data_IF_388689497804
#
_entry.id   IF_388689497804
#
_cell.length_a   1.000
_cell.length_b   1.000
_cell.length_c   1.000
_cell.angle_alpha   90.00
_cell.angle_beta   90.00
_cell.angle_gamma   90.00
#
_symmetry.space_group_name_H-M   'P 1'
#
loop_
_entity.id
_entity.type
_entity.pdbx_description
1 polymer ?
#
# COMPACT_ATOMS: atom_id res chain seq x y z
N UNK A 1 -43.24 -26.50 24.93
CA UNK A 1 -43.61 -27.55 25.26
C UNK A 1 -42.14 -27.73 26.25
N UNK A 2 -41.03 -27.15 26.94
CA UNK A 2 -40.00 -27.87 27.30
C UNK A 2 -40.05 -26.80 28.49
N UNK A 3 -40.60 -25.24 29.04
CA UNK A 3 -40.76 -24.55 29.84
C UNK A 3 -41.65 -25.07 30.80
N UNK A 4 -42.86 -25.45 30.71
CA UNK A 4 -43.57 -25.86 31.79
C UNK A 4 -43.01 -27.10 32.54
N UNK A 5 -42.52 -28.21 32.06
CA UNK A 5 -41.66 -29.11 33.23
C UNK A 5 -40.81 -28.79 33.76
N UNK A 6 -40.23 -27.79 33.77
CA UNK A 6 -38.90 -26.99 34.39
C UNK A 6 -39.55 -26.13 35.90
N UNK A 7 -40.51 -25.56 36.08
CA UNK A 7 -41.79 -24.70 36.83
C UNK A 7 -41.98 -25.72 37.74
N UNK A 8 -42.13 -27.10 37.37
CA UNK A 8 -42.68 -27.89 38.71
C UNK A 8 -41.98 -28.75 39.41
N UNK A 9 -40.39 -28.74 39.13
CA UNK A 9 -39.81 -29.72 40.09
C UNK A 9 -39.03 -28.38 40.94
N UNK A 10 -39.46 -27.28 41.03
CA UNK A 10 -38.66 -26.21 42.17
C UNK A 10 -39.30 -25.87 43.49
N UNK A 11 -40.54 -26.93 43.48
CA UNK A 11 -41.04 -26.90 45.02
C UNK A 11 -40.65 -27.79 46.41
N UNK A 12 -38.96 -27.91 46.04
CA UNK A 12 -38.51 -27.91 47.57
C UNK A 12 -37.02 -27.89 48.16
N UNK A 13 -36.91 -27.12 48.94
CA UNK A 13 -35.58 -26.86 49.87
C UNK A 13 -35.01 -25.72 49.63
N UNK A 14 -34.62 -24.79 50.64
CA UNK A 14 -34.02 -23.16 50.66
C UNK A 14 -32.25 -23.24 49.74
N UNK A 15 -31.68 -24.27 49.43
CA UNK A 15 -30.43 -24.46 48.29
C UNK A 15 -30.75 -24.38 47.03
N UNK A 16 -31.97 -24.84 46.50
CA UNK A 16 -32.21 -24.80 45.63
C UNK A 16 -32.52 -23.12 44.77
N UNK A 17 -32.73 -22.27 45.46
CA UNK A 17 -33.15 -20.88 45.22
C UNK A 17 -32.18 -19.82 44.68
N UNK A 18 -30.68 -20.50 45.50
CA UNK A 18 -29.66 -19.89 45.45
C UNK A 18 -29.03 -20.44 43.97
N UNK A 19 -29.16 -21.89 43.49
CA UNK A 19 -28.67 -22.03 42.39
C UNK A 19 -29.34 -21.91 41.45
N UNK A 20 -30.70 -21.85 41.84
CA UNK A 20 -31.75 -21.23 40.56
C UNK A 20 -31.32 -19.56 39.87
N UNK A 21 -30.92 -18.71 41.02
CA UNK A 21 -29.98 -17.08 40.97
C UNK A 21 -29.28 -17.38 39.72
N UNK A 22 -27.96 -18.49 40.37
CA UNK A 22 -26.72 -18.99 40.11
C UNK A 22 -27.24 -19.10 38.21
N UNK A 23 -27.93 -20.18 38.00
CA UNK A 23 -28.40 -20.51 36.66
C UNK A 23 -29.02 -19.49 36.07
N UNK A 24 -30.18 -18.77 36.82
CA UNK A 24 -30.42 -17.40 35.98
C UNK A 24 -29.73 -16.31 35.55
N UNK A 25 -28.43 -15.84 36.53
CA UNK A 25 -27.46 -15.14 35.97
C UNK A 25 -26.57 -15.51 35.07
N UNK A 26 -26.10 -16.77 34.69
CA UNK A 26 -25.83 -17.38 34.00
C UNK A 26 -26.32 -17.61 32.53
N UNK A 27 -27.59 -17.66 32.57
CA UNK A 27 -28.37 -17.61 31.21
C UNK A 27 -29.07 -16.10 30.89
N UNK A 28 -28.35 -15.35 31.60
CA UNK A 28 -29.31 -14.10 31.63
C UNK A 28 -27.74 -13.36 30.86
N UNK A 29 -26.57 -13.65 31.37
CA UNK A 29 -25.34 -13.48 30.72
C UNK A 29 -25.29 -14.03 29.35
N UNK A 30 -25.50 -14.99 29.25
CA UNK A 30 -25.12 -15.67 28.23
C UNK A 30 -26.04 -15.37 26.65
N UNK A 31 -27.28 -14.84 27.12
CA UNK A 31 -28.67 -14.63 26.18
C UNK A 31 -27.57 -12.95 25.98
N UNK A 32 -27.06 -12.41 26.60
CA UNK A 32 -26.51 -10.40 26.65
C UNK A 32 -25.61 -10.78 25.90
N UNK A 33 -24.34 -11.78 25.61
CA UNK A 33 -23.41 -12.27 24.74
C UNK A 33 -24.02 -12.47 23.68
N UNK A 34 -24.49 -13.78 23.57
CA UNK A 34 -25.36 -13.90 21.81
C UNK A 34 -25.89 -12.77 21.49
N UNK A 35 -26.47 -11.92 22.34
CA UNK A 35 -27.33 -10.76 21.54
C UNK A 35 -26.47 -9.59 20.86
N UNK A 36 -24.90 -9.70 21.86
CA UNK A 36 -24.73 -8.47 21.82
C UNK A 36 -23.69 -9.15 20.04
N UNK A 37 -23.10 -10.32 19.89
CA UNK A 37 -22.45 -10.91 18.93
C UNK A 37 -23.58 -11.18 17.20
N UNK A 38 -25.10 -11.24 18.02
CA UNK A 38 -25.61 -11.09 16.33
C UNK A 38 -25.78 -9.90 16.50
N UNK A 39 -25.92 -8.33 17.11
CA UNK A 39 -25.87 -7.27 17.07
C UNK A 39 -24.61 -6.46 15.69
N UNK A 40 -23.58 -7.07 16.61
CA UNK A 40 -21.98 -7.09 16.20
C UNK A 40 -22.16 -7.85 14.42
N UNK A 41 -22.24 -8.86 14.11
CA UNK A 41 -22.60 -9.28 12.88
C UNK A 41 -23.56 -8.88 11.99
N UNK A 42 -25.07 -8.20 12.35
CA UNK A 42 -25.84 -7.26 11.50
C UNK A 42 -25.14 -6.35 11.27
N UNK A 43 -24.24 -5.33 12.39
CA UNK A 43 -23.60 -4.32 12.50
C UNK A 43 -22.41 -4.81 11.02
N UNK A 44 -21.96 -5.55 10.58
CA UNK A 44 -21.03 -5.91 9.39
C UNK A 44 -21.81 -6.09 8.28
N UNK A 45 -22.36 -7.08 8.19
CA UNK A 45 -23.71 -7.25 7.25
C UNK A 45 -24.01 -5.96 6.49
N UNK A 46 -24.77 -4.80 7.54
CA UNK A 46 -25.25 -3.80 6.93
C UNK A 46 -23.88 -2.82 6.03
N UNK A 47 -22.97 -2.68 7.22
CA UNK A 47 -21.70 -1.92 6.42
C UNK A 47 -21.01 -2.79 5.08
N UNK A 48 -21.10 -3.85 5.14
CA UNK A 48 -21.13 -4.83 3.69
C UNK A 48 -21.63 -4.70 2.52
N UNK A 49 -22.88 -4.09 2.97
CA UNK A 49 -24.37 -3.85 2.05
C UNK A 49 -24.53 -2.33 1.41
N UNK A 50 -24.31 -1.33 2.16
CA UNK A 50 -23.85 -0.49 2.56
C UNK A 50 -22.31 -0.22 1.02
N UNK A 51 -21.53 -0.47 1.55
CA UNK A 51 -20.47 -0.53 0.58
C UNK A 51 -20.79 -1.09 -0.59
N UNK A 52 -21.52 -2.28 -0.90
CA UNK A 52 -21.90 -3.13 -1.94
C UNK A 52 -22.85 -2.12 -3.20
N UNK A 53 -23.57 -1.27 -2.38
CA UNK A 53 -24.73 -0.52 -2.67
C UNK A 53 -23.49 0.93 -3.52
N UNK A 54 -22.89 1.38 -2.53
CA UNK A 54 -21.79 2.50 -2.61
C UNK A 54 -21.18 2.30 -3.80
N UNK A 55 -20.78 0.50 -4.34
CA UNK A 55 -19.77 0.51 -5.68
C UNK A 55 -20.90 0.41 -6.57
N UNK A 56 -22.04 0.64 -6.23
CA UNK A 56 -22.66 -0.16 -7.53
C UNK A 56 -23.27 1.72 -8.09
N UNK A 57 -23.73 2.45 -6.85
CA UNK A 57 -23.92 3.98 -7.19
C UNK A 57 -22.89 4.59 -7.73
N UNK A 58 -21.39 4.49 -7.31
CA UNK A 58 -20.28 4.76 -7.81
C UNK A 58 -20.03 4.49 -9.46
N UNK A 59 -20.38 2.80 -9.61
CA UNK A 59 -19.82 2.78 -10.89
C UNK A 59 -21.16 3.22 -12.24
N UNK A 60 -22.26 3.31 -11.14
CA UNK A 60 -23.37 4.31 -11.87
C UNK A 60 -22.68 5.38 -12.50
N UNK A 61 -22.01 6.07 -11.33
CA UNK A 61 -21.63 7.91 -11.58
C UNK A 61 -20.28 7.32 -12.60
N UNK A 62 -19.49 6.59 -12.69
CA UNK A 62 -18.59 6.43 -13.65
C UNK A 62 -19.17 6.31 -15.04
N UNK A 63 -20.02 5.50 -15.32
CA UNK A 63 -20.91 5.52 -16.50
C UNK A 63 -21.55 6.67 -17.18
N UNK A 64 -21.84 7.39 -16.55
CA UNK A 64 -22.80 8.36 -16.99
C UNK A 64 -21.90 9.24 -16.79
N UNK A 65 -20.37 9.46 -16.84
CA UNK A 65 -19.65 10.36 -16.93
C UNK A 65 -19.58 11.72 -16.35
N UNK A 66 -20.65 11.52 -14.97
CA UNK A 66 -20.63 12.42 -13.75
C UNK A 66 -19.65 12.00 -12.57
N UNK A 67 -18.87 10.91 -12.72
CA UNK A 67 -17.26 11.00 -12.89
C UNK A 67 -16.23 11.25 -13.77
N UNK A 68 -15.94 12.12 -13.95
CA UNK A 68 -14.46 11.89 -14.88
C UNK A 68 -13.40 11.51 -13.84
N UNK A 69 -12.41 11.12 -14.91
CA UNK A 69 -10.72 11.17 -14.58
C UNK A 69 -10.88 12.90 -14.16
N UNK A 70 -10.54 12.89 -12.88
CA UNK A 70 -11.20 14.21 -12.64
C UNK A 70 -10.36 15.71 -13.03
N UNK A 71 -11.01 16.44 -12.71
CA UNK A 71 -11.02 18.20 -12.51
C UNK A 71 -10.61 18.36 -11.29
N UNK A 72 -9.89 19.02 -10.54
CA UNK A 72 -9.24 18.68 -9.52
C UNK A 72 -9.21 20.24 -8.50
N UNK A 73 -9.28 19.85 -7.37
CA UNK A 73 -8.87 21.11 -5.93
C UNK A 73 -7.19 20.31 -5.55
N UNK A 74 -5.94 21.15 -5.52
CA UNK A 74 -4.54 20.07 -6.39
C UNK A 74 -3.54 20.28 -5.02
N UNK A 75 -4.00 19.70 -4.11
CA UNK A 75 -2.79 19.75 -2.96
C UNK A 75 -2.15 18.47 -2.49
N UNK A 76 -2.90 17.43 -2.69
CA UNK A 76 -2.32 15.94 -2.37
C UNK A 76 -2.38 14.83 -3.83
N UNK A 77 -1.49 14.22 -4.06
CA UNK A 77 -1.16 13.02 -5.10
C UNK A 77 -1.49 11.57 -4.53
N UNK A 78 -1.77 11.70 -3.05
CA UNK A 78 -2.55 10.32 -2.32
C UNK A 78 -3.24 11.04 -1.10
N UNK A 79 -3.46 10.75 -0.61
CA UNK A 79 -4.77 11.06 0.72
C UNK A 79 -5.23 9.79 1.02
N UNK A 80 -5.19 9.52 2.38
CA UNK A 80 -5.77 8.51 2.70
C UNK A 80 -6.73 8.89 4.17
N UNK A 81 -7.56 8.14 4.30
CA UNK A 81 -8.51 8.70 5.64
C UNK A 81 -8.97 7.18 6.17
N UNK A 82 -8.60 7.03 7.19
CA UNK A 82 -9.18 6.26 8.62
C UNK A 82 -8.84 4.69 7.79
N UNK A 83 -7.90 4.65 7.23
CA UNK A 83 -7.51 3.40 6.39
C UNK A 83 -7.15 1.82 7.07
N UNK A 84 -8.27 0.68 6.79
CA UNK A 84 -8.19 -0.42 7.72
C UNK A 84 -7.84 -1.13 6.96
N UNK A 85 -6.67 -2.12 7.38
CA UNK A 85 -6.69 -3.48 6.55
C UNK A 85 -6.90 -4.57 7.37
N UNK A 86 -7.42 -5.91 7.33
CA UNK A 86 -7.57 -7.09 7.74
C UNK A 86 -7.46 -8.09 7.04
N UNK A 87 -6.25 -9.52 7.57
CA UNK A 87 -6.42 -10.45 7.06
C UNK A 87 -7.40 -11.54 7.64
N UNK A 88 -7.94 -12.04 7.28
CA UNK A 88 -8.66 -13.18 7.86
C UNK A 88 -7.87 -14.43 7.67
N UNK A 89 -7.43 -15.16 8.84
CA UNK A 89 -6.50 -16.43 9.05
C UNK A 89 -7.69 -17.81 8.86
N UNK A 90 -8.82 -17.13 9.97
CA UNK A 90 -9.99 -18.09 9.67
C UNK A 90 -11.11 -17.53 10.04
N UNK A 91 -12.47 -18.27 10.10
CA UNK A 91 -13.62 -17.57 10.48
C UNK A 91 -14.07 -16.40 11.77
N UNK A 92 -13.06 -16.81 12.48
CA UNK A 92 -13.31 -16.07 13.63
C UNK A 92 -11.94 -15.50 14.11
N UNK A 93 -11.21 -15.55 13.39
CA UNK A 93 -9.90 -15.18 13.30
C UNK A 93 -9.21 -14.21 12.57
N UNK A 94 -8.67 -13.18 12.94
CA UNK A 94 -7.74 -11.88 11.55
C UNK A 94 -7.14 -11.62 12.48
N UNK A 95 -5.96 -11.11 11.58
CA UNK A 95 -4.99 -9.99 11.83
C UNK A 95 -5.47 -8.28 11.17
N UNK A 96 -5.14 -7.26 11.85
CA UNK A 96 -5.59 -6.15 11.81
C UNK A 96 -4.11 -5.52 11.93
N UNK A 97 -4.00 -5.40 10.41
CA UNK A 97 -2.84 -5.23 10.04
C UNK A 97 -2.74 -3.35 9.64
N UNK A 98 -3.19 -3.14 9.29
CA UNK A 98 -3.38 -1.05 9.09
C UNK A 98 -4.54 -1.10 9.56
N UNK A 99 -4.35 -0.10 10.96
CA UNK A 99 -5.18 0.44 12.23
C UNK A 99 -5.92 1.82 11.93
N UNK A 100 -5.86 2.56 10.75
CA UNK A 100 -6.41 3.29 10.35
C UNK A 100 -5.76 4.42 10.15
N UNK A 101 -4.84 4.87 9.47
CA UNK A 101 -4.30 5.05 8.79
C UNK A 101 -4.55 6.09 7.84
N UNK A 102 -4.18 7.44 8.29
CA UNK A 102 -4.45 9.10 7.72
C UNK A 102 -3.01 9.61 7.09
N UNK A 103 -3.14 9.71 5.94
CA UNK A 103 -2.06 10.06 5.29
C UNK A 103 -2.21 11.22 3.80
N UNK A 104 -1.26 12.01 3.60
CA UNK A 104 -1.32 13.08 2.68
C UNK A 104 -0.10 13.09 2.14
N UNK A 105 0.48 13.10 0.86
CA UNK A 105 1.55 12.93 0.44
C UNK A 105 1.30 14.81 -1.11
N UNK A 106 2.47 15.58 -1.18
CA UNK A 106 2.43 16.10 -2.43
C UNK A 106 2.89 15.48 -3.46
N UNK A 107 2.14 15.81 -5.02
CA UNK A 107 2.90 15.31 -6.23
C UNK A 107 4.37 15.98 -6.18
N UNK A 108 5.63 14.86 -6.68
CA UNK A 108 6.50 15.45 -6.60
C UNK A 108 7.69 15.06 -5.51
N UNK A 109 6.96 15.10 -4.08
CA UNK A 109 8.04 14.69 -3.00
C UNK A 109 8.56 13.07 -2.40
N UNK A 110 9.44 13.32 -2.32
CA UNK A 110 10.42 11.92 -2.07
C UNK A 110 9.84 11.98 -0.56
N UNK A 111 9.04 10.77 -0.69
CA UNK A 111 8.52 9.89 1.02
C UNK A 111 9.25 8.97 1.65
N UNK A 112 9.85 8.93 2.58
CA UNK A 112 10.29 7.84 3.60
C UNK A 112 9.33 7.38 4.46
N UNK A 113 8.89 5.87 3.97
CA UNK A 113 7.76 5.07 4.42
C UNK A 113 8.96 4.20 5.63
N UNK A 114 9.40 4.46 6.75
CA UNK A 114 10.15 3.35 7.99
C UNK A 114 9.20 2.69 8.63
N UNK A 115 10.15 1.70 9.32
CA UNK A 115 9.20 1.14 10.57
C UNK A 115 9.44 -0.57 10.67
N UNK A 116 9.77 -1.14 11.72
CA UNK A 116 9.98 -2.88 11.62
C UNK A 116 9.40 -4.18 11.00
N UNK A 117 9.86 -5.00 10.53
CA UNK A 117 9.44 -5.61 9.82
C UNK A 117 7.80 -5.77 10.06
N UNK A 118 7.20 -6.48 9.06
CA UNK A 118 5.35 -6.61 10.23
C UNK A 118 4.70 -5.19 10.57
N UNK A 119 5.02 -3.97 10.36
CA UNK A 119 4.57 -3.04 10.82
C UNK A 119 3.39 -2.67 10.34
N UNK A 120 3.12 -3.07 8.97
CA UNK A 120 2.33 -2.90 7.79
C UNK A 120 2.91 -2.25 6.97
N UNK A 121 4.04 -1.73 6.30
CA UNK A 121 4.61 -0.75 5.51
C UNK A 121 4.11 -1.50 3.78
N UNK A 122 4.35 -3.05 3.50
CA UNK A 122 4.31 -3.07 2.25
C UNK A 122 2.59 -3.06 2.04
N UNK A 123 2.09 -3.48 3.23
CA UNK A 123 0.46 -3.86 2.91
C UNK A 123 0.00 -2.35 2.71
N UNK A 124 0.50 -0.98 3.52
CA UNK A 124 0.30 0.15 2.73
C UNK A 124 0.50 -0.04 1.43
N UNK A 125 1.46 0.45 1.26
CA UNK A 125 2.33 0.31 -0.10
C UNK A 125 1.12 -0.27 -1.43
N UNK A 126 1.06 -1.20 -0.97
CA UNK A 126 -0.16 -2.19 -1.94
C UNK A 126 -1.35 -1.65 -2.30
N UNK A 127 -1.71 -1.59 -1.03
CA UNK A 127 -3.04 0.01 -1.05
C UNK A 127 -2.82 0.73 -1.78
N UNK A 128 -1.92 1.62 -1.95
CA UNK A 128 -2.21 3.05 -2.55
C UNK A 128 -1.14 2.43 -3.86
N UNK A 129 -1.12 1.45 -4.09
CA UNK A 129 -0.70 1.34 -5.31
C UNK A 129 -2.23 0.30 -6.06
N UNK A 130 -3.06 0.36 -5.74
CA UNK A 130 -4.07 -0.44 -6.03
C UNK A 130 -4.04 -1.79 -6.67
N UNK A 131 -2.96 -2.77 -5.88
CA UNK A 131 -2.76 -3.70 -5.46
C UNK A 131 -3.30 -4.82 -5.02
N UNK A 132 -3.38 -4.04 -3.79
CA UNK A 132 -4.34 -4.42 -2.64
C UNK A 132 -5.50 -3.83 -2.32
N UNK A 133 -6.54 -4.81 -1.89
CA UNK A 133 -7.99 -3.78 -1.60
C UNK A 133 -7.86 -3.93 0.16
N UNK A 134 -8.18 -2.60 0.69
CA UNK A 134 -8.80 -2.03 2.58
C UNK A 134 -9.88 -2.57 2.30
N UNK A 135 -9.74 -2.58 4.02
CA UNK A 135 -11.22 -3.09 4.54
C UNK A 135 -12.24 -1.90 4.57
N UNK A 136 -11.84 -0.94 5.23
CA UNK A 136 -12.53 0.21 6.01
C UNK A 136 -11.62 1.73 5.74
N UNK A 137 -12.36 2.81 5.59
CA UNK A 137 -11.61 4.03 5.10
C UNK A 137 -12.04 4.28 3.94
N UNK A 138 -11.03 5.38 3.26
CA UNK A 138 -11.04 5.70 1.88
C UNK A 138 -9.67 5.95 1.22
N UNK A 139 -9.22 5.81 0.02
CA UNK A 139 -8.54 6.07 -0.38
C UNK A 139 -9.02 6.97 -1.77
N UNK A 140 -7.75 8.14 -1.98
CA UNK A 140 -8.00 8.87 -3.28
C UNK A 140 -6.53 8.70 -3.78
N UNK A 141 -6.57 8.86 -4.52
CA UNK A 141 -4.82 8.41 -5.41
C UNK A 141 -4.54 8.76 -6.88
N UNK A 142 -4.10 9.83 -7.15
CA UNK A 142 -4.31 10.56 -8.37
C UNK A 142 -5.55 10.83 -8.47
N UNK A 143 -6.31 11.42 -7.60
CA UNK A 143 -7.87 11.97 -7.59
C UNK A 143 -8.91 10.65 -7.93
N UNK A 144 -8.29 9.11 -7.78
CA UNK A 144 -9.24 8.28 -8.15
C UNK A 144 -8.88 7.40 -6.81
N UNK A 145 -10.13 7.01 -6.84
CA UNK A 145 -11.19 6.11 -5.54
C UNK A 145 -10.44 4.81 -5.62
N UNK A 146 -9.30 4.20 -5.08
CA UNK A 146 -9.37 3.02 -5.63
C UNK A 146 -10.24 1.63 -5.15
N UNK A 147 -10.89 1.73 -3.88
CA UNK A 147 -12.43 1.20 -3.38
C UNK A 147 -13.30 1.06 -4.88
N UNK A 148 -13.39 1.90 -5.43
CA UNK A 148 -14.69 2.16 -6.42
C UNK A 148 -14.53 1.60 -7.53
N UNK A 149 -12.78 1.27 -7.95
CA UNK A 149 -12.49 0.29 -9.36
C UNK A 149 -12.78 -0.77 -9.48
N UNK A 150 -13.06 -1.57 -10.41
CA UNK A 150 -12.81 -3.08 -10.51
C UNK A 150 -11.28 -3.14 -11.03
N UNK A 151 -11.05 -5.06 -10.95
CA UNK A 151 -9.62 -4.76 -11.76
C UNK A 151 -9.04 -4.73 -12.96
N UNK A 152 -10.25 -4.57 -13.61
CA UNK A 152 -9.52 -3.76 -15.40
C UNK A 152 -9.30 -2.82 -15.15
N UNK A 153 -10.18 -1.79 -13.87
CA UNK A 153 -9.04 -0.34 -14.39
C UNK A 153 -8.58 -0.62 -13.26
N UNK A 154 -8.44 -0.86 -12.12
CA UNK A 154 -7.22 -0.91 -11.23
C UNK A 154 -5.78 -1.22 -12.30
N UNK A 155 -5.61 -2.16 -13.08
CA UNK A 155 -4.75 -2.98 -14.02
C UNK A 155 -4.29 -1.78 -14.81
N UNK A 156 -5.76 -0.79 -15.56
CA UNK A 156 -5.10 0.64 -16.66
C UNK A 156 -4.64 1.38 -15.78
N UNK A 157 -5.45 2.07 -14.01
CA UNK A 157 -4.73 2.92 -13.06
C UNK A 157 -3.05 2.80 -13.17
N UNK A 158 -2.88 0.93 -13.09
CA UNK A 158 -1.14 0.68 -12.51
C UNK A 158 -0.57 0.56 -13.50
N UNK A 159 -1.07 0.52 -14.55
CA UNK A 159 -0.49 0.71 -16.10
C UNK A 159 -0.12 2.14 -16.77
N UNK A 160 -1.24 3.35 -16.03
CA UNK A 160 -1.00 4.39 -16.52
C UNK A 160 -0.06 5.40 -16.07
N UNK A 161 -0.16 4.82 -14.23
CA UNK A 161 0.65 5.70 -13.02
C UNK A 161 1.86 4.97 -12.44
N UNK A 162 1.57 4.11 -12.09
CA UNK A 162 2.53 3.39 -11.39
C UNK A 162 3.45 2.68 -11.51
N UNK A 163 4.77 2.56 -11.23
CA UNK A 163 5.79 1.92 -11.17
C UNK A 163 6.48 1.18 -10.00
N UNK A 164 7.04 0.22 -10.04
CA UNK A 164 7.93 -0.77 -9.13
C UNK A 164 9.15 -1.01 -9.34
N UNK A 165 10.05 -0.63 -7.91
CA UNK A 165 11.59 -0.79 -7.83
C UNK A 165 11.33 -1.89 -6.81
N UNK A 166 11.86 -3.00 -7.08
CA UNK A 166 11.63 -4.68 -5.91
C UNK A 166 13.29 -4.37 -5.81
N UNK A 167 13.31 -5.26 -4.56
CA UNK A 167 14.88 -5.92 -3.69
C UNK A 167 15.43 -6.67 -4.77
N UNK A 168 14.20 -7.57 -5.21
CA UNK A 168 14.65 -8.49 -6.48
C UNK A 168 14.55 -7.62 -8.12
N UNK A 169 15.70 -8.01 -8.56
CA UNK A 169 15.77 -6.74 -9.98
C UNK A 169 14.42 -7.18 -11.12
N UNK A 170 13.97 -8.68 -10.73
CA UNK A 170 12.64 -8.85 -11.57
C UNK A 170 13.08 -8.86 -13.01
N UNK A 171 14.58 -9.11 -13.17
CA UNK A 171 14.74 -8.57 -14.75
C UNK A 171 14.96 -9.98 -15.52
N UNK A 172 14.25 -9.76 -16.57
CA UNK A 172 14.01 -11.23 -17.87
C UNK A 172 15.46 -11.09 -18.44
N UNK A 173 16.07 -12.51 -18.08
CA UNK A 173 17.34 -13.00 -18.37
C UNK A 173 17.26 -13.16 -19.63
N UNK A 174 16.59 -13.57 -20.41
CA UNK A 174 16.98 -13.61 -22.04
C UNK A 174 16.79 -12.51 -22.89
N UNK A 175 16.78 -11.32 -22.18
CA UNK A 175 15.92 -10.02 -22.52
C UNK A 175 17.66 -8.92 -22.44
N UNK A 176 18.06 -8.30 -23.39
CA UNK A 176 19.02 -7.21 -23.32
C UNK A 176 18.54 -6.59 -22.17
N UNK A 177 19.58 -5.74 -21.70
CA UNK A 177 19.38 -4.39 -20.77
C UNK A 177 18.51 -3.23 -21.66
N UNK A 178 18.68 -3.27 -23.08
CA UNK A 178 17.63 -2.03 -23.48
C UNK A 178 16.12 -2.77 -23.55
N UNK A 179 16.38 -4.02 -24.03
CA UNK A 179 15.22 -4.62 -23.72
C UNK A 179 14.12 -4.72 -23.05
N UNK A 180 15.08 -5.45 -21.81
CA UNK A 180 14.23 -5.32 -20.48
C UNK A 180 14.05 -4.12 -20.29
N UNK A 181 14.98 -2.60 -20.71
CA UNK A 181 13.65 -1.15 -20.56
C UNK A 181 12.54 -1.12 -21.63
N UNK A 182 12.87 -1.08 -22.61
CA UNK A 182 11.85 -1.11 -23.33
C UNK A 182 10.66 -2.03 -23.25
N UNK A 183 10.55 -2.52 -22.34
CA UNK A 183 9.12 -3.34 -21.74
C UNK A 183 8.27 -2.32 -21.13
N UNK A 184 9.02 -1.29 -20.62
CA UNK A 184 8.53 -0.55 -19.52
C UNK A 184 8.04 0.39 -20.38
N UNK A 185 8.63 1.10 -21.61
CA UNK A 185 8.09 2.27 -22.47
C UNK A 185 6.47 1.34 -23.32
N UNK A 186 6.96 0.39 -23.62
CA UNK A 186 5.85 -0.55 -24.53
C UNK A 186 4.29 -0.71 -23.37
N UNK A 187 4.87 -0.22 -22.39
CA UNK A 187 3.29 -0.34 -21.42
C UNK A 187 2.85 1.14 -21.06
N UNK A 188 3.82 2.38 -21.81
CA UNK A 188 3.28 3.81 -21.10
C UNK A 188 1.97 3.45 -21.97
N UNK A 189 0.81 5.16 -21.50
CA UNK A 189 -0.06 5.50 -22.04
C UNK A 189 0.53 6.24 -23.16
N UNK A 190 -0.14 6.21 -24.41
CA UNK A 190 -0.01 6.93 -25.92
C UNK A 190 0.29 8.52 -25.13
N UNK A 191 -0.40 8.49 -24.59
CA UNK A 191 -1.03 10.38 -24.32
C UNK A 191 -0.09 10.51 -23.60
N UNK A 192 1.37 9.82 -22.81
CA UNK A 192 2.16 10.29 -21.96
C UNK A 192 3.17 10.91 -22.89
N UNK A 193 4.27 11.32 -22.33
CA UNK A 193 5.46 11.89 -23.34
C UNK A 193 6.61 10.78 -23.26
N UNK A 194 7.09 10.09 -24.35
CA UNK A 194 7.80 9.26 -24.87
C UNK A 194 9.60 10.05 -23.92
N UNK A 195 9.92 9.29 -22.63
CA UNK A 195 11.17 9.07 -22.41
C UNK A 195 12.06 8.27 -23.50
N UNK A 196 13.06 9.35 -23.98
CA UNK A 196 14.15 8.28 -25.08
C UNK A 196 15.15 7.66 -24.14
N UNK A 197 14.92 6.47 -24.51
CA UNK A 197 15.80 5.07 -23.91
C UNK A 197 17.33 5.57 -23.55
N UNK A 198 17.83 5.81 -24.55
CA UNK A 198 18.87 6.56 -24.90
C UNK A 198 19.37 7.35 -23.24
N UNK A 199 18.46 8.38 -22.94
CA UNK A 199 18.08 9.20 -22.08
C UNK A 199 18.43 8.87 -20.65
N UNK A 200 17.43 7.57 -20.93
CA UNK A 200 17.16 6.85 -19.52
C UNK A 200 18.60 6.08 -18.85
N UNK A 201 19.13 5.26 -20.05
CA UNK A 201 20.94 4.39 -20.18
C UNK A 201 21.98 5.43 -19.89
N UNK A 202 21.89 6.98 -20.18
CA UNK A 202 22.65 7.81 -20.12
C UNK A 202 22.79 8.26 -18.28
N UNK A 203 21.30 8.60 -17.83
CA UNK A 203 21.59 8.85 -16.66
C UNK A 203 21.66 7.50 -15.68
N UNK A 204 21.49 6.55 -15.84
CA UNK A 204 22.21 5.65 -15.18
C UNK A 204 23.31 4.68 -15.12
N UNK A 205 24.15 6.10 -16.42
CA UNK A 205 25.51 5.12 -16.63
C UNK A 205 25.28 3.39 -17.16
N UNK A 206 24.41 3.13 -18.15
CA UNK A 206 24.60 2.06 -18.61
C UNK A 206 24.42 1.98 -20.15
N UNK A 207 25.06 3.07 -20.88
CA UNK A 207 24.57 3.09 -22.40
C UNK A 207 25.81 1.91 -22.85
N UNK A 208 26.99 1.90 -22.17
CA UNK A 208 27.73 1.14 -23.33
C UNK A 208 27.46 -0.29 -22.34
N UNK A 209 26.60 -0.82 -21.24
CA UNK A 209 25.75 -1.93 -21.34
C UNK A 209 24.78 -2.12 -22.23
N UNK A 210 24.00 -1.56 -23.13
CA UNK A 210 22.63 -1.22 -23.73
C UNK A 210 22.52 -2.83 -24.19
N UNK A 211 23.38 -3.64 -24.53
CA UNK A 211 23.21 -4.71 -25.62
C UNK A 211 23.75 -6.22 -24.63
N UNK A 212 23.90 -6.05 -23.41
CA UNK A 212 24.50 -7.20 -22.20
C UNK A 212 23.18 -7.73 -21.73
N UNK A 213 23.07 -9.07 -21.35
CA UNK A 213 21.93 -9.66 -20.54
C UNK A 213 22.48 -9.22 -19.17
N UNK A 214 21.16 -9.43 -18.68
CA UNK A 214 21.69 -9.55 -16.80
C UNK A 214 22.27 -10.16 -16.16
N UNK A 215 22.54 -11.64 -16.67
CA UNK A 215 23.52 -12.54 -16.35
C UNK A 215 25.02 -11.84 -16.55
N UNK A 216 25.22 -11.02 -17.26
CA UNK A 216 26.94 -10.42 -17.82
C UNK A 216 26.87 -9.27 -16.48
N UNK A 217 25.74 -8.65 -15.83
CA UNK A 217 26.12 -7.37 -15.29
C UNK A 217 26.25 -8.00 -13.68
N UNK A 218 26.89 -6.57 -12.97
CA UNK A 218 26.72 -6.62 -11.78
C UNK A 218 25.24 -6.57 -10.50
N UNK A 219 25.12 -7.28 -9.86
CA UNK A 219 23.89 -6.64 -9.13
C UNK A 219 23.60 -5.08 -9.28
N UNK A 220 24.28 -4.28 -8.87
CA UNK A 220 24.24 -2.89 -9.25
C UNK A 220 23.71 -2.40 -10.41
N UNK A 221 24.46 -3.08 -11.67
CA UNK A 221 23.69 -2.32 -12.79
C UNK A 221 22.37 -3.28 -12.58
N UNK A 222 22.65 -4.49 -12.23
CA UNK A 222 20.82 -4.74 -12.71
C UNK A 222 19.90 -3.99 -11.76
N UNK A 223 20.22 -3.86 -10.85
CA UNK A 223 19.10 -2.94 -10.12
C UNK A 223 18.59 -1.61 -11.08
N UNK A 224 19.95 -0.91 -11.53
CA UNK A 224 20.11 0.48 -12.30
C UNK A 224 19.11 0.00 -13.56
N UNK A 225 19.16 -1.43 -14.14
CA UNK A 225 18.26 -1.72 -15.20
C UNK A 225 16.47 -1.74 -14.34
N UNK A 226 16.25 -2.22 -13.96
CA UNK A 226 15.46 -2.24 -13.21
C UNK A 226 14.63 -1.08 -12.88
N UNK A 227 15.12 -0.05 -12.45
CA UNK A 227 14.90 1.58 -12.42
C UNK A 227 14.48 2.07 -13.63
N UNK A 228 15.07 1.87 -14.90
CA UNK A 228 15.32 2.17 -16.19
C UNK A 228 14.22 1.74 -16.98
N UNK A 229 14.07 0.30 -16.67
CA UNK A 229 12.83 0.04 -16.65
C UNK A 229 10.87 0.39 -16.31
N UNK A 230 11.21 0.95 -15.01
CA UNK A 230 10.16 1.57 -14.20
C UNK A 230 9.96 2.97 -15.10
N UNK A 231 11.04 3.73 -15.28
CA UNK A 231 10.97 5.04 -15.88
C UNK A 231 10.32 5.12 -17.53
N UNK A 232 11.18 4.04 -18.33
CA UNK A 232 10.53 3.75 -19.25
C UNK A 232 9.20 4.64 -19.56
N UNK A 233 8.24 3.72 -18.78
CA UNK A 233 7.11 4.04 -18.77
C UNK A 233 6.15 5.42 -18.24
N UNK A 234 7.21 6.37 -17.66
CA UNK A 234 7.02 7.79 -17.65
C UNK A 234 5.98 7.72 -16.54
N UNK A 235 6.43 7.13 -15.05
CA UNK A 235 5.21 7.03 -14.00
C UNK A 235 5.01 7.74 -13.61
N UNK A 236 3.46 8.69 -12.53
CA UNK A 236 3.72 9.63 -11.66
C UNK A 236 4.00 9.42 -10.56
N UNK A 237 4.10 8.23 -9.89
CA UNK A 237 3.90 7.77 -8.93
C UNK A 237 5.27 6.74 -9.00
N UNK A 238 6.64 6.20 -8.23
CA UNK A 238 7.29 5.64 -8.36
C UNK A 238 7.65 4.68 -6.69
N UNK A 239 7.32 3.50 -6.84
CA UNK A 239 7.50 2.92 -5.51
C UNK A 239 8.65 1.93 -5.70
N UNK A 240 9.34 2.26 -4.61
CA UNK A 240 10.22 1.61 -3.97
C UNK A 240 10.31 0.83 -2.46
N UNK A 241 10.54 -0.57 -2.92
CA UNK A 241 10.20 -1.38 -1.55
C UNK A 241 11.30 -1.64 -1.33
N UNK A 242 12.48 -1.40 -0.30
CA UNK A 242 13.41 -2.07 -0.12
C UNK A 242 14.31 -2.01 -0.95
N UNK A 243 14.94 -1.27 -1.79
CA UNK A 243 15.44 -0.94 -2.94
C UNK A 243 17.07 -1.24 -2.66
N UNK A 244 17.64 -1.27 -1.18
CA UNK A 244 19.02 -1.33 -0.94
C UNK A 244 19.10 -2.69 0.23
N UNK A 245 17.71 -3.67 0.09
CA UNK A 245 17.90 -4.59 0.86
C UNK A 245 18.60 -5.85 0.87
N UNK A 246 19.60 -5.81 -0.35
CA UNK A 246 20.28 -6.79 -0.89
C UNK A 246 21.97 -6.25 -1.09
N UNK A 247 21.54 -5.07 -0.62
CA UNK A 247 23.55 -4.98 -1.33
C UNK A 247 24.24 -4.00 0.11
N UNK A 248 25.39 -3.96 -0.19
CA UNK A 248 26.35 -3.32 0.68
C UNK A 248 26.38 -1.90 0.92
N UNK A 249 26.78 -1.17 1.96
CA UNK A 249 26.69 -0.06 2.35
C UNK A 249 27.17 1.16 1.29
N UNK A 250 27.82 0.49 0.15
CA UNK A 250 28.29 1.85 -1.26
C UNK A 250 27.05 1.43 -1.74
N UNK A 251 27.18 0.18 -2.09
CA UNK A 251 26.11 -0.13 -3.39
C UNK A 251 24.71 0.69 -3.36
N UNK A 252 24.38 0.38 -1.98
CA UNK A 252 22.70 0.93 -1.68
C UNK A 252 23.04 2.34 -1.72
N UNK A 253 23.63 3.27 -1.26
CA UNK A 253 24.14 4.49 -1.59
C UNK A 253 23.59 4.81 -2.84
N UNK A 254 24.53 3.99 -3.85
CA UNK A 254 24.54 4.43 -5.28
C UNK A 254 23.49 4.32 -5.67
N UNK A 255 22.39 2.78 -5.83
CA UNK A 255 21.47 2.81 -5.89
C UNK A 255 20.19 3.93 -5.35
N UNK A 256 20.47 4.57 -4.29
CA UNK A 256 19.33 5.64 -3.47
C UNK A 256 19.86 7.00 -4.61
N UNK A 257 20.86 7.35 -5.00
CA UNK A 257 21.52 7.94 -5.45
C UNK A 257 20.31 8.58 -6.66
N UNK A 258 20.84 7.41 -7.80
CA UNK A 258 19.85 7.18 -8.85
C UNK A 258 18.46 7.23 -8.60
N UNK A 259 17.88 6.93 -7.44
CA UNK A 259 16.40 6.52 -7.28
C UNK A 259 16.05 8.16 -7.04
N UNK A 260 17.24 8.76 -6.13
CA UNK A 260 16.68 10.34 -5.85
C UNK A 260 16.62 11.24 -7.29
N UNK A 261 17.98 11.03 -8.01
CA UNK A 261 18.23 11.89 -9.10
C UNK A 261 17.15 11.85 -10.03
N UNK A 262 16.59 10.55 -10.16
CA UNK A 262 15.84 10.37 -11.25
C UNK A 262 14.57 11.36 -10.91
N UNK A 263 14.11 11.33 -9.23
CA UNK A 263 12.72 11.97 -8.63
C UNK A 263 13.00 13.54 -9.85
N UNK A 264 14.53 14.18 -9.06
CA UNK A 264 15.07 15.74 -9.62
C UNK A 264 14.56 15.67 -11.27
N UNK A 265 15.47 14.44 -12.52
CA UNK A 265 14.58 14.86 -13.28
C UNK A 265 13.36 14.67 -13.71
N UNK A 266 12.67 13.80 -13.75
CA UNK A 266 11.78 13.47 -14.02
C UNK A 266 10.66 13.90 -13.25
N UNK A 267 10.81 14.49 -12.18
CA UNK A 267 9.48 15.34 -11.25
C UNK A 267 8.16 13.93 -10.83
N UNK A 268 8.96 12.74 -11.00
CA UNK A 268 8.38 11.70 -10.14
C UNK A 268 7.87 11.77 -8.97
N UNK A 269 6.46 11.62 -8.17
CA UNK A 269 6.48 11.27 -7.13
C UNK A 269 7.56 9.58 -6.63
N UNK A 270 7.84 10.09 -5.44
CA UNK A 270 8.87 8.79 -5.32
C UNK A 270 8.54 8.32 -3.82
N UNK A 271 7.69 6.95 -3.37
CA UNK A 271 7.83 6.77 -2.18
C UNK A 271 8.63 5.47 -2.13
N UNK A 272 9.28 5.23 -1.14
CA UNK A 272 10.50 4.39 -0.62
C UNK A 272 9.91 4.10 0.81
N UNK A 273 10.20 2.77 1.05
CA UNK A 273 9.76 1.54 2.12
C UNK A 273 11.24 0.83 2.34
N UNK A 274 11.66 1.77 3.69
CA UNK A 274 12.76 0.63 4.08
C UNK A 274 12.90 0.54 5.53
N UNK A 275 13.79 -0.20 6.17
CA UNK A 275 14.00 -0.09 7.60
C UNK A 275 15.25 0.90 8.01
N UNK A 276 15.43 1.27 7.15
CA UNK A 276 16.90 1.95 7.58
C UNK A 276 16.48 3.33 7.51
N UNK A 277 16.98 3.64 8.57
CA UNK A 277 16.35 4.80 9.38
C UNK A 277 17.32 6.08 9.35
N UNK A 278 18.53 6.02 8.76
CA UNK A 278 19.35 6.97 7.80
C UNK A 278 18.89 7.81 6.65
N UNK A 279 18.23 6.68 5.72
CA UNK A 279 17.36 7.47 4.77
C UNK A 279 16.34 8.29 5.34
N UNK A 280 15.73 8.41 6.23
CA UNK A 280 15.31 9.24 6.56
C UNK A 280 15.22 10.91 6.49
N UNK A 281 17.02 10.89 6.24
CA UNK A 281 17.27 12.56 6.24
C UNK A 281 17.71 12.90 5.01
N UNK A 282 17.10 12.01 3.61
CA UNK A 282 17.04 12.40 2.21
C UNK A 282 15.64 12.61 1.94
N UNK A 283 14.65 11.94 2.31
CA UNK A 283 13.35 12.41 2.33
C UNK A 283 12.67 14.06 2.58
N UNK A 284 11.78 14.67 1.43
CA UNK A 284 10.61 15.33 1.85
C UNK A 284 9.80 15.07 2.98
N UNK A 285 9.46 14.14 2.61
CA UNK A 285 8.43 14.01 3.93
C UNK A 285 8.61 12.05 4.60
N UNK A 286 8.49 12.34 6.11
CA UNK A 286 9.10 10.95 6.62
C UNK A 286 7.83 10.77 7.34
N UNK A 287 7.78 8.83 7.17
CA UNK A 287 6.33 8.55 7.88
C UNK A 287 7.09 7.22 8.65
N UNK A 288 6.70 7.19 9.92
CA UNK A 288 6.87 5.98 10.57
C UNK A 288 5.89 4.67 11.02
N UNK A 289 5.81 4.46 10.73
CA UNK A 289 4.69 3.17 10.72
C UNK A 289 5.16 2.11 11.60
N UNK A 290 4.46 2.35 12.98
CA UNK A 290 4.24 1.13 13.65
C UNK A 290 3.01 0.25 14.26
N UNK A 291 3.43 -0.99 14.19
CA UNK A 291 2.03 -2.00 14.62
C UNK A 291 0.90 -1.56 13.96
N UNK A 292 0.92 -1.31 12.52
CA UNK A 292 -0.28 -0.74 12.00
C UNK A 292 -0.79 0.97 11.77
N UNK A 293 -0.05 1.59 12.58
CA UNK A 293 -0.90 2.62 12.93
C UNK A 293 0.96 3.76 12.35
N UNK A 294 0.39 4.97 12.23
CA UNK A 294 1.60 6.13 11.72
C UNK A 294 1.68 6.86 12.88
N UNK A 295 3.02 6.78 13.71
CA UNK A 295 3.59 6.83 14.79
C UNK A 295 4.38 8.07 15.19
N UNK A 296 4.67 8.85 13.51
CA UNK A 296 5.56 9.60 12.79
C UNK A 296 4.86 10.14 11.88
N UNK A 297 4.71 11.40 11.08
CA UNK A 297 4.08 12.60 10.18
C UNK A 297 5.08 13.51 10.40
N UNK A 298 6.27 13.81 9.81
CA UNK A 298 7.15 14.56 9.71
C UNK A 298 7.53 15.59 8.00
N UNK A 299 7.89 16.47 7.93
CA UNK A 299 8.59 17.13 6.75
C UNK A 299 9.48 17.50 7.15
N UNK A 300 10.75 16.98 6.16
CA UNK A 300 12.40 17.32 6.91
C UNK A 300 12.51 18.45 5.96
N UNK A 301 13.00 19.79 6.61
CA UNK A 301 13.26 21.08 6.39
C UNK A 301 14.30 21.31 6.15
N UNK A 302 15.31 20.20 6.02
CA UNK A 302 17.24 20.37 5.69
C UNK A 302 16.96 18.96 5.17
N UNK A 303 16.76 18.68 3.84
CA UNK A 303 17.51 17.26 3.14
C UNK A 303 18.94 17.04 3.48
N UNK A 304 20.15 16.11 3.85
CA UNK A 304 21.31 15.98 3.63
C UNK A 304 21.57 15.61 2.29
N UNK A 305 22.75 15.46 1.77
CA UNK A 305 23.14 14.63 0.54
C UNK A 305 22.79 13.15 0.78
N UNK A 306 22.58 12.27 0.12
CA UNK A 306 22.99 10.42 0.07
C UNK A 306 24.39 10.38 0.35
N UNK A 307 25.29 11.18 0.06
CA UNK A 307 26.85 11.21 -0.18
C UNK A 307 27.37 11.66 1.48
N UNK A 308 26.37 12.37 2.42
CA UNK A 308 26.64 12.65 3.83
C UNK A 308 26.08 11.67 4.54
N UNK A 309 25.11 10.38 3.79
CA UNK A 309 25.00 9.42 5.02
C UNK A 309 25.67 8.36 5.26
N UNK A 310 25.69 8.13 6.43
CA UNK A 310 26.62 6.80 6.62
C UNK A 310 25.15 5.81 7.30
N UNK A 311 25.72 4.89 7.34
CA UNK A 311 25.10 3.45 7.31
C UNK A 311 24.73 2.88 8.63
N UNK A 312 26.55 3.33 9.72
CA UNK A 312 26.57 3.30 10.95
C UNK A 312 25.42 4.29 12.08
#
# INVERSE_FOLDING_TARGET
>A
MKETEIKNQISNNKNNKEEARKLHNLIKTRIKNEKKEYRNKIKEAKNELEKKELKKEAKNLFKKGLLKEGTFNNKYIIELKNVQKYYFISKNNYEHVLKGINLKIKEGEVVIILGMSGSGKTTLLNIISGLTNFNEGSTRVLNCDLFYLNENKKTKFRANHISFVFQSYNLIQSLTVNENIKIGENLRPKQKEKIEINQILESLDLLDQKNKYPFQLSGGQQQRVSIGRALAKNPTILFADEPTGALDEEKGKDAMKIILNINKIFKTTLIIVTHNPNFAKIGDHIIRIKNGEIAEDSYNKQKISIDQIKWT
#
